data_IF_539108537901
#
_entry.id   IF_539108537901
#
_cell.length_a   1.000
_cell.length_b   1.000
_cell.length_c   1.000
_cell.angle_alpha   90.00
_cell.angle_beta   90.00
_cell.angle_gamma   90.00
#
_symmetry.space_group_name_H-M   'P 1'
#
loop_
_entity.id
_entity.type
_entity.pdbx_description
1 polymer ?
#
# COMPACT_ATOMS: atom_id res chain seq x y z
N UNK A 1 9.64 3.07 59.67
CA UNK A 1 10.48 2.26 59.44
C UNK A 1 11.39 2.84 58.77
N UNK A 2 12.58 3.49 59.11
CA UNK A 2 13.60 4.43 58.40
C UNK A 2 14.25 3.57 57.25
N UNK A 3 14.21 3.90 56.23
CA UNK A 3 14.85 3.69 54.95
C UNK A 3 15.80 4.25 54.74
N UNK A 4 17.01 3.58 55.02
CA UNK A 4 18.62 4.33 54.51
C UNK A 4 18.54 4.63 53.47
N UNK A 5 19.58 5.60 53.18
CA UNK A 5 19.73 6.69 51.94
C UNK A 5 20.30 5.59 50.77
N UNK A 6 21.38 4.40 51.44
CA UNK A 6 21.93 3.28 50.15
C UNK A 6 20.51 2.46 49.72
N UNK A 7 19.21 2.27 50.21
CA UNK A 7 18.09 1.11 49.95
C UNK A 7 17.02 2.21 49.41
N UNK A 8 17.55 3.35 49.47
CA UNK A 8 16.83 4.26 48.06
C UNK A 8 17.26 4.36 47.18
N UNK A 9 18.67 4.50 47.25
CA UNK A 9 19.52 4.13 45.81
C UNK A 9 19.45 2.69 44.80
N UNK A 10 19.13 2.05 45.73
CA UNK A 10 19.08 0.79 45.20
C UNK A 10 17.44 0.30 44.71
N UNK A 11 16.89 0.97 45.58
CA UNK A 11 15.09 0.91 44.84
C UNK A 11 15.16 1.54 43.56
N UNK A 12 15.71 3.07 43.51
CA UNK A 12 15.39 3.66 41.90
C UNK A 12 16.37 3.10 41.46
N UNK A 13 17.22 2.34 41.31
CA UNK A 13 17.80 1.79 40.25
C UNK A 13 17.27 0.43 39.45
N UNK A 14 16.57 -0.09 40.68
CA UNK A 14 15.40 -1.28 40.53
C UNK A 14 14.42 -1.03 39.63
N UNK A 15 13.73 -0.07 39.73
CA UNK A 15 12.71 0.83 39.26
C UNK A 15 13.03 1.20 37.87
N UNK A 16 13.96 1.85 37.53
CA UNK A 16 14.76 2.43 36.59
C UNK A 16 14.87 1.08 35.31
N UNK A 17 15.32 -0.11 35.75
CA UNK A 17 15.24 -1.31 35.20
C UNK A 17 14.05 -2.01 34.85
N UNK A 18 12.91 -1.91 35.88
CA UNK A 18 11.85 -2.66 35.75
C UNK A 18 10.80 -1.78 35.15
N UNK A 19 10.79 -0.49 35.17
CA UNK A 19 9.54 0.41 34.18
C UNK A 19 9.34 0.01 33.18
N UNK A 20 10.58 0.25 32.27
CA UNK A 20 10.13 0.14 30.75
C UNK A 20 9.25 -1.75 30.48
N UNK A 21 9.88 -2.66 31.34
CA UNK A 21 9.40 -3.61 31.14
C UNK A 21 8.02 -3.86 31.43
N UNK A 22 7.60 -3.47 32.38
CA UNK A 22 6.27 -3.17 32.93
C UNK A 22 5.35 -2.55 32.18
N UNK A 23 6.26 -1.21 31.23
CA UNK A 23 5.29 -0.41 30.12
C UNK A 23 5.06 -0.68 29.30
N UNK A 24 6.21 -1.91 28.86
CA UNK A 24 6.22 -3.13 27.32
C UNK A 24 4.99 -3.72 27.50
N UNK A 25 5.12 -4.23 28.52
CA UNK A 25 3.51 -5.50 29.18
C UNK A 25 2.73 -4.93 29.24
N UNK A 26 2.67 -3.67 29.71
CA UNK A 26 1.22 -2.89 29.48
C UNK A 26 0.54 -2.96 28.19
N UNK A 27 1.42 -2.28 27.70
CA UNK A 27 1.30 -1.72 26.46
C UNK A 27 0.95 -3.01 25.37
N UNK A 28 1.36 -3.98 25.09
CA UNK A 28 0.90 -5.14 24.70
C UNK A 28 -0.22 -5.64 25.67
N UNK A 29 -0.62 -5.54 26.88
CA UNK A 29 -2.03 -6.23 27.22
C UNK A 29 -3.11 -5.40 27.24
N UNK A 30 -2.57 -4.09 26.55
CA UNK A 30 -4.10 -2.25 26.61
C UNK A 30 -3.87 -2.50 25.07
N UNK A 31 -3.03 -3.26 24.14
CA UNK A 31 -3.17 -3.18 22.69
C UNK A 31 -2.86 -1.57 22.18
N UNK A 32 -1.83 -0.43 23.46
CA UNK A 32 -1.44 0.19 23.24
C UNK A 32 -0.66 0.94 22.21
N UNK A 33 -0.43 1.47 21.30
CA UNK A 33 0.63 1.61 20.26
C UNK A 33 0.33 3.43 20.16
N UNK A 34 1.70 4.06 20.93
CA UNK A 34 1.81 5.46 20.86
C UNK A 34 2.26 5.73 19.13
N UNK A 35 1.88 7.00 18.69
CA UNK A 35 2.44 7.43 17.68
C UNK A 35 2.60 6.62 16.33
N UNK A 36 1.63 5.15 16.16
CA UNK A 36 1.40 4.89 14.54
C UNK A 36 0.32 5.27 13.96
N UNK A 37 0.11 6.17 13.40
CA UNK A 37 -1.19 7.44 12.94
C UNK A 37 -0.47 6.57 11.17
N UNK A 38 -0.96 5.37 10.51
CA UNK A 38 -1.29 5.76 9.54
C UNK A 38 -2.54 6.56 8.67
N UNK A 39 -2.18 7.29 7.72
CA UNK A 39 -3.32 7.54 6.94
C UNK A 39 -4.24 6.92 6.22
N UNK A 40 -3.66 5.43 5.61
CA UNK A 40 -3.96 4.40 5.37
C UNK A 40 -4.75 3.62 6.24
N UNK A 41 -5.74 2.99 5.68
CA UNK A 41 -6.66 1.71 6.67
C UNK A 41 -5.50 0.32 6.40
N UNK A 42 -4.83 0.01 7.23
CA UNK A 42 -3.93 -1.17 7.15
C UNK A 42 -5.26 -2.93 7.32
N UNK A 43 -5.65 -3.38 6.03
CA UNK A 43 -5.94 -5.05 5.49
C UNK A 43 -5.70 -5.84 6.82
N UNK A 44 -6.51 -6.11 7.46
CA UNK A 44 -6.67 -7.41 8.14
C UNK A 44 -7.89 -8.07 7.77
N UNK A 45 -7.87 -9.27 7.75
CA UNK A 45 -6.76 -10.62 7.62
C UNK A 45 -5.88 -10.02 6.22
N UNK A 46 -4.59 -10.59 6.38
CA UNK A 46 -3.83 -10.35 5.51
C UNK A 46 -4.24 -10.86 4.20
N UNK A 47 -4.79 -10.22 2.92
CA UNK A 47 -5.37 -10.87 1.74
C UNK A 47 -3.70 -10.85 0.35
N UNK A 48 -3.89 -12.25 -0.03
CA UNK A 48 -2.62 -12.26 -0.96
C UNK A 48 -3.44 -12.20 -2.17
N UNK A 49 -2.53 -11.05 -2.81
CA UNK A 49 -3.53 -11.02 -4.31
C UNK A 49 -3.25 -12.17 -5.45
N UNK A 50 -3.79 -12.67 -5.97
CA UNK A 50 -3.18 -13.81 -6.75
C UNK A 50 -3.89 -12.97 -8.88
N UNK A 51 -2.89 -12.66 -9.29
CA UNK A 51 -2.77 -12.18 -10.51
C UNK A 51 -2.51 -12.99 -11.44
N UNK A 52 -3.97 -13.46 -12.14
CA UNK A 52 -4.31 -14.00 -13.23
C UNK A 52 -3.06 -14.28 -14.64
N UNK A 53 -2.37 -15.33 -14.77
CA UNK A 53 -1.57 -15.53 -16.12
C UNK A 53 -2.02 -15.00 -17.63
N UNK A 54 -3.30 -15.26 -17.29
CA UNK A 54 -3.77 -14.73 -19.00
C UNK A 54 -4.07 -13.15 -19.17
N UNK A 55 -3.46 -12.51 -17.96
CA UNK A 55 -4.03 -10.55 -17.85
C UNK A 55 -2.67 -10.32 -19.20
N UNK A 56 -3.20 -9.28 -19.96
CA UNK A 56 -2.39 -8.56 -20.80
C UNK A 56 -1.90 -7.23 -20.50
N UNK A 57 -0.81 -6.58 -20.33
CA UNK A 57 -0.37 -5.30 -20.21
C UNK A 57 -0.78 -4.95 -21.42
N UNK A 58 -1.26 -3.49 -21.23
CA UNK A 58 -1.07 -2.38 -22.76
C UNK A 58 0.26 -2.09 -22.99
N UNK A 59 1.40 -2.21 -22.20
CA UNK A 59 2.78 -1.73 -22.17
C UNK A 59 3.43 -2.30 -23.53
N UNK A 60 2.85 -3.63 -23.86
CA UNK A 60 3.96 -3.93 -24.89
C UNK A 60 3.27 -5.29 -25.76
N UNK A 61 2.52 -4.97 -26.70
CA UNK A 61 1.78 -6.07 -27.66
C UNK A 61 2.79 -6.77 -27.91
N UNK A 62 4.22 -6.78 -27.93
CA UNK A 62 5.18 -7.65 -28.58
C UNK A 62 5.95 -8.60 -27.35
N UNK A 63 5.77 -8.11 -26.30
CA UNK A 63 5.92 -8.61 -24.58
C UNK A 63 4.98 -9.25 -24.18
N UNK A 64 4.62 -10.57 -24.37
CA UNK A 64 3.71 -10.63 -23.10
C UNK A 64 4.60 -10.54 -21.81
N UNK A 65 4.45 -9.59 -20.91
CA UNK A 65 5.27 -8.91 -19.45
C UNK A 65 4.66 -10.48 -18.57
N UNK A 66 4.89 -11.49 -18.17
CA UNK A 66 5.28 -12.44 -17.47
C UNK A 66 3.95 -12.11 -15.98
N UNK A 67 2.77 -12.04 -16.77
CA UNK A 67 1.80 -10.95 -15.44
C UNK A 67 1.89 -11.82 -14.00
N UNK A 68 1.83 -13.24 -14.08
CA UNK A 68 1.94 -14.06 -13.11
C UNK A 68 2.96 -13.29 -11.72
N UNK A 69 3.68 -12.80 -12.30
CA UNK A 69 4.81 -11.96 -10.79
C UNK A 69 4.55 -10.34 -10.94
N UNK A 70 3.57 -9.71 -11.67
CA UNK A 70 3.76 -8.28 -11.54
C UNK A 70 3.66 -7.75 -10.33
N UNK A 71 2.82 -8.38 -9.45
CA UNK A 71 3.03 -7.54 -7.80
C UNK A 71 4.07 -8.06 -7.11
N UNK A 72 5.23 -8.51 -7.23
CA UNK A 72 6.17 -9.19 -6.37
C UNK A 72 7.53 -8.40 -6.68
N UNK A 73 8.21 -8.61 -5.49
CA UNK A 73 9.41 -7.80 -5.69
C UNK A 73 9.73 -6.04 -5.83
N UNK A 74 8.34 -5.64 -6.05
CA UNK A 74 8.38 -4.37 -6.15
C UNK A 74 6.84 -3.84 -5.04
N UNK A 75 7.02 -2.73 -4.43
CA UNK A 75 5.52 -2.20 -4.05
C UNK A 75 4.87 -1.45 -5.00
N UNK A 76 3.62 -1.92 -4.77
CA UNK A 76 2.50 -2.01 -5.82
C UNK A 76 1.42 -0.68 -5.47
N UNK A 77 1.33 0.48 -6.25
CA UNK A 77 0.72 1.36 -6.43
C UNK A 77 -0.53 0.63 -7.02
N UNK A 78 -1.76 0.53 -7.04
CA UNK A 78 -3.10 -0.25 -7.53
C UNK A 78 -3.91 1.03 -7.48
N UNK A 79 -4.53 1.43 -8.40
CA UNK A 79 -5.86 2.33 -8.73
C UNK A 79 -6.79 1.22 -9.71
N UNK A 80 -8.03 1.35 -9.10
CA UNK A 80 -9.26 0.43 -9.79
C UNK A 80 -10.55 1.16 -9.78
N UNK A 81 -10.44 1.33 -11.41
CA UNK A 81 -11.82 1.95 -12.24
C UNK A 81 -12.19 1.25 -13.15
N UNK A 82 -13.64 0.95 -13.39
CA UNK A 82 -14.32 0.89 -14.63
C UNK A 82 -14.11 1.87 -15.60
N UNK A 83 -14.36 2.87 -15.60
CA UNK A 83 -13.90 4.17 -16.95
C UNK A 83 -13.08 4.88 -16.38
N UNK A 84 -12.01 5.48 -17.19
CA UNK A 84 -10.85 6.28 -17.03
C UNK A 84 -11.47 7.70 -17.55
N UNK A 85 -12.30 8.85 -16.76
CA UNK A 85 -12.61 9.85 -16.74
C UNK A 85 -11.82 10.68 -16.23
N UNK A 86 -12.35 11.80 -15.88
CA UNK A 86 -11.87 13.56 -15.26
C UNK A 86 -11.01 12.78 -13.87
N UNK A 87 -11.74 12.00 -13.00
CA UNK A 87 -11.64 11.88 -11.81
C UNK A 87 -10.34 11.06 -11.53
N UNK A 88 -10.34 9.86 -12.78
CA UNK A 88 -9.29 8.83 -12.60
C UNK A 88 -7.95 9.60 -13.28
N UNK A 89 -7.99 9.97 -14.08
CA UNK A 89 -7.21 11.34 -14.43
C UNK A 89 -6.37 11.53 -13.96
N UNK A 90 -7.31 12.89 -12.61
CA UNK A 90 -6.31 13.53 -11.59
C UNK A 90 -5.58 12.30 -11.25
N UNK A 91 -6.24 11.39 -10.21
CA UNK A 91 -5.89 10.31 -9.36
C UNK A 91 -4.48 9.56 -9.59
N UNK A 92 -4.53 9.41 -11.36
CA UNK A 92 -2.98 8.93 -11.76
C UNK A 92 -2.51 9.87 -11.81
N UNK A 93 -2.65 11.02 -11.77
CA UNK A 93 -1.70 12.30 -12.32
C UNK A 93 -0.90 12.57 -10.57
N UNK A 94 -1.87 12.18 -9.60
CA UNK A 94 -1.18 12.49 -7.98
C UNK A 94 -0.36 11.10 -8.32
N UNK A 95 -0.61 10.01 -8.42
CA UNK A 95 -0.23 8.78 -8.04
C UNK A 95 1.37 9.06 -8.40
N UNK A 96 1.61 9.63 -10.16
CA UNK A 96 2.88 10.06 -10.54
C UNK A 96 3.23 10.55 -9.53
N UNK A 97 3.14 11.80 -9.45
CA UNK A 97 3.29 12.61 -8.43
C UNK A 97 4.05 11.88 -7.13
N UNK A 98 3.02 11.37 -6.56
CA UNK A 98 3.66 10.54 -5.29
C UNK A 98 4.83 9.74 -5.98
N UNK A 99 4.64 8.87 -6.77
CA UNK A 99 6.05 8.03 -7.76
C UNK A 99 6.93 8.73 -8.09
N UNK A 100 6.81 9.85 -8.36
CA UNK A 100 8.28 10.46 -8.91
C UNK A 100 9.05 11.24 -7.88
N UNK A 101 8.20 11.51 -6.28
CA UNK A 101 8.38 12.23 -5.38
C UNK A 101 9.52 11.02 -4.31
N UNK A 102 9.50 9.70 -4.62
CA UNK A 102 10.61 8.76 -4.09
C UNK A 102 11.97 8.67 -4.32
N UNK A 103 12.40 9.65 -5.40
CA UNK A 103 13.73 9.27 -5.83
C UNK A 103 14.27 8.14 -6.35
N UNK A 104 15.49 7.75 -4.98
CA UNK A 104 16.37 6.71 -5.48
C UNK A 104 15.63 5.34 -5.24
N UNK A 105 14.47 5.46 -4.55
CA UNK A 105 13.27 4.60 -4.46
C UNK A 105 12.38 4.30 -5.55
N UNK A 106 12.48 5.00 -6.49
CA UNK A 106 11.27 4.48 -7.78
C UNK A 106 11.50 3.30 -8.33
N UNK A 107 12.85 2.75 -8.09
CA UNK A 107 12.92 1.47 -8.80
C UNK A 107 12.01 0.35 -8.16
N UNK A 108 11.75 0.58 -6.77
CA UNK A 108 11.40 -0.40 -5.77
C UNK A 108 9.43 -0.18 -5.58
N UNK A 109 9.19 0.06 -6.69
CA UNK A 109 7.46 0.88 -6.95
C UNK A 109 7.29 1.28 -7.93
N UNK A 110 6.36 0.69 -8.02
CA UNK A 110 5.15 0.51 -9.62
C UNK A 110 3.92 0.88 -9.52
N UNK A 111 3.43 0.98 -10.15
CA UNK A 111 1.75 1.73 -10.58
C UNK A 111 1.24 1.10 -11.42
N UNK A 112 -0.41 0.75 -11.11
CA UNK A 112 -1.20 -0.28 -11.50
C UNK A 112 -2.02 0.42 -11.67
N UNK A 113 -2.97 0.59 -13.07
CA UNK A 113 -4.16 0.86 -13.26
C UNK A 113 -4.76 -0.59 -13.61
N UNK A 114 -6.06 -0.76 -13.01
CA UNK A 114 -6.69 -1.85 -13.53
C UNK A 114 -8.13 -1.12 -13.49
N UNK A 115 -8.65 -1.62 -14.60
CA UNK A 115 -9.66 -0.97 -15.50
C UNK A 115 -10.45 -1.74 -16.80
N UNK A 116 -12.02 -1.62 -16.91
CA UNK A 116 -12.60 -2.69 -17.66
C UNK A 116 -12.39 -1.28 -18.88
N UNK A 117 -11.66 -0.17 -18.91
CA UNK A 117 -11.91 0.80 -19.96
C UNK A 117 -11.26 -0.21 -21.36
N UNK A 118 -12.21 -0.02 -22.51
CA UNK A 118 -11.35 -0.43 -23.32
C UNK A 118 -10.41 0.38 -24.49
N UNK A 119 -10.53 2.05 -23.84
CA UNK A 119 -10.22 2.96 -24.25
C UNK A 119 -9.31 4.20 -23.96
N UNK A 120 -7.75 2.92 -23.56
CA UNK A 120 -6.90 3.49 -22.58
C UNK A 120 -5.81 4.20 -23.66
N UNK A 121 -5.86 4.40 -24.71
CA UNK A 121 -4.34 4.76 -25.24
C UNK A 121 -4.26 6.32 -25.26
N UNK A 122 -4.79 7.39 -25.00
CA UNK A 122 -4.29 8.45 -24.20
C UNK A 122 -4.07 8.20 -22.83
N UNK A 123 -4.25 7.43 -21.57
CA UNK A 123 -3.82 7.17 -20.97
C UNK A 123 -2.15 6.50 -20.85
N UNK A 124 -2.19 5.43 -21.97
CA UNK A 124 -1.13 5.03 -21.88
C UNK A 124 -0.02 5.75 -22.93
N UNK A 125 -0.52 6.90 -23.47
CA UNK A 125 0.62 7.73 -24.39
C UNK A 125 1.52 9.00 -23.51
N UNK A 126 0.31 9.53 -22.25
CA UNK A 126 0.30 10.07 -21.04
C UNK A 126 1.35 9.64 -20.27
N UNK A 127 1.34 8.69 -19.73
CA UNK A 127 1.94 7.68 -18.86
C UNK A 127 2.27 6.12 -18.93
N UNK A 128 3.73 6.05 -19.97
CA UNK A 128 4.16 5.20 -20.49
C UNK A 128 4.92 4.03 -19.57
N UNK A 129 5.15 4.56 -18.26
CA UNK A 129 5.41 4.08 -17.45
C UNK A 129 4.57 3.28 -16.56
N UNK A 130 3.14 3.66 -16.50
CA UNK A 130 2.35 2.99 -16.32
C UNK A 130 1.76 1.64 -16.93
N UNK A 131 1.57 0.54 -15.75
CA UNK A 131 1.27 -0.55 -15.97
C UNK A 131 -0.32 -0.69 -16.54
N UNK A 132 -0.90 -0.59 -17.01
CA UNK A 132 -2.42 -1.04 -17.39
C UNK A 132 -2.71 -2.51 -17.63
N UNK A 133 -3.76 -2.69 -16.99
CA UNK A 133 -4.46 -4.02 -16.88
C UNK A 133 -5.94 -3.83 -17.25
N UNK A 134 -6.05 -4.02 -19.01
CA UNK A 134 -7.78 -3.84 -18.79
C UNK A 134 -8.04 -5.34 -19.74
N UNK A 135 -7.65 -6.17 -20.34
CA UNK A 135 -7.59 -7.40 -20.84
C UNK A 135 -7.12 -8.74 -20.36
N UNK A 136 -8.05 -9.64 -20.56
CA UNK A 136 -9.41 -10.07 -20.66
C UNK A 136 -10.08 -9.60 -19.51
N UNK A 137 -11.17 -9.46 -20.04
CA UNK A 137 -12.34 -8.37 -19.68
C UNK A 137 -12.35 -9.39 -17.90
N UNK A 138 -12.80 -10.25 -18.15
CA UNK A 138 -13.50 -11.36 -17.19
C UNK A 138 -12.06 -11.59 -15.73
N UNK A 139 -10.95 -11.87 -16.64
CA UNK A 139 -9.59 -11.52 -15.37
C UNK A 139 -9.30 -10.71 -14.64
N UNK A 140 -9.44 -9.79 -15.65
CA UNK A 140 -9.38 -7.87 -14.79
C UNK A 140 -10.53 -7.86 -13.62
N UNK A 141 -11.76 -8.84 -13.87
CA UNK A 141 -12.86 -8.27 -13.12
C UNK A 141 -12.16 -9.10 -11.87
N UNK A 142 -11.96 -10.84 -12.22
CA UNK A 142 -11.59 -11.33 -11.10
C UNK A 142 -10.16 -10.76 -10.11
N UNK A 143 -9.42 -10.49 -10.96
CA UNK A 143 -8.26 -9.64 -10.41
C UNK A 143 -8.91 -8.27 -9.49
N UNK A 144 -9.72 -7.68 -9.91
CA UNK A 144 -10.66 -6.47 -9.02
C UNK A 144 -11.71 -6.71 -7.80
N UNK A 145 -12.31 -8.20 -7.83
CA UNK A 145 -12.67 -8.94 -7.43
C UNK A 145 -11.99 -8.87 -5.97
N UNK A 146 -10.42 -9.42 -5.81
CA UNK A 146 -9.86 -9.38 -4.70
C UNK A 146 -9.71 -8.39 -3.34
N UNK A 147 -9.93 -7.12 -4.62
CA UNK A 147 -9.95 -5.89 -3.76
C UNK A 147 -11.02 -5.52 -2.74
N UNK A 148 -12.15 -6.25 -3.14
CA UNK A 148 -13.69 -5.84 -2.26
C UNK A 148 -13.43 -6.17 -1.13
N UNK A 149 -14.08 -5.07 -0.22
CA UNK A 149 -14.41 -5.11 0.97
C UNK A 149 -15.44 -5.22 1.71
N UNK A 150 -16.12 -5.87 2.53
CA UNK A 150 -17.79 -5.98 3.57
C UNK A 150 -18.22 -4.59 2.85
N UNK A 151 -17.43 -3.56 3.20
CA UNK A 151 -17.94 -2.21 3.56
C UNK A 151 -17.66 -1.22 1.78
N UNK A 152 -16.84 -2.07 0.84
CA UNK A 152 -17.18 -1.20 -0.49
C UNK A 152 -16.69 -2.20 -1.65
N UNK A 153 -17.13 -1.77 -3.17
CA UNK A 153 -16.48 -2.64 -3.73
C UNK A 153 -15.10 -2.10 -4.66
N UNK A 154 -14.34 -3.04 -4.84
CA UNK A 154 -13.52 -1.64 -5.57
C UNK A 154 -13.61 -1.30 -6.64
N UNK A 155 -14.20 -1.63 -7.57
CA UNK A 155 -14.42 -1.33 -9.15
C UNK A 155 -15.87 0.18 -8.28
N UNK A 156 -15.31 1.58 -8.48
CA UNK A 156 -15.98 2.67 -8.27
C UNK A 156 -15.90 3.37 -6.89
N UNK A 157 -14.98 2.64 -6.38
CA UNK A 157 -14.92 3.24 -5.20
C UNK A 157 -13.35 4.44 -4.93
N UNK A 158 -12.78 4.29 -6.27
CA UNK A 158 -12.25 5.49 -5.81
C UNK A 158 -10.78 5.36 -5.41
N UNK A 159 -10.32 4.41 -4.53
CA UNK A 159 -9.71 3.97 -3.11
C UNK A 159 -8.08 3.31 -3.98
N UNK A 160 -7.06 3.91 -3.52
CA UNK A 160 -6.05 3.58 -4.00
C UNK A 160 -5.37 2.43 -2.81
N UNK A 161 -4.86 1.46 -3.40
CA UNK A 161 -4.75 0.51 -2.90
C UNK A 161 -2.85 0.38 -3.18
N UNK A 162 -2.19 -0.24 -1.55
CA UNK A 162 -0.93 -0.55 -1.53
C UNK A 162 -0.82 -2.24 -1.59
N UNK A 163 -0.07 -2.91 -2.30
CA UNK A 163 0.38 -3.98 -2.33
C UNK A 163 2.26 -4.27 -2.22
N UNK A 164 2.06 -5.22 -1.52
CA UNK A 164 3.84 -5.23 -0.79
C UNK A 164 4.53 -6.09 -1.87
N UNK A 165 6.18 -6.23 -1.71
CA UNK A 165 6.48 -7.05 -2.78
C UNK A 165 6.40 -8.46 -2.27
N UNK A 166 5.59 -9.22 -1.72
CA UNK A 166 5.15 -10.35 -1.47
C UNK A 166 3.73 -10.74 -1.99
N UNK A 167 3.29 -9.39 -2.64
CA UNK A 167 1.45 -9.80 -3.33
C UNK A 167 0.57 -9.67 -2.46
N UNK A 168 1.06 -9.30 -1.15
CA UNK A 168 -0.19 -8.76 0.06
C UNK A 168 -1.33 -7.39 -0.22
N UNK A 169 -2.06 -7.39 -0.15
CA UNK A 169 -2.96 -6.41 -0.07
C UNK A 169 -2.49 -5.40 1.58
N UNK A 170 -1.74 -4.59 1.62
CA UNK A 170 -1.36 -4.22 2.80
C UNK A 170 -2.41 -3.09 3.67
N UNK A 171 -2.51 -1.86 2.44
CA UNK A 171 -3.47 -0.35 2.75
C UNK A 171 -4.25 -0.36 1.77
N UNK A 172 -4.87 0.32 2.34
CA UNK A 172 -6.28 0.89 1.69
C UNK A 172 -6.38 2.76 1.91
N UNK A 173 -6.49 3.46 0.71
CA UNK A 173 -6.44 4.62 0.86
C UNK A 173 -7.74 5.06 0.02
N UNK A 174 -8.73 5.70 1.31
CA UNK A 174 -10.18 6.10 0.62
C UNK A 174 -9.96 7.49 -0.62
N UNK A 175 -10.83 7.77 -1.46
CA UNK A 175 -10.78 8.77 -1.89
C UNK A 175 -10.44 10.21 -1.30
N UNK A 176 -10.87 10.21 -0.32
CA UNK A 176 -10.79 11.54 0.85
C UNK A 176 -9.24 11.53 1.66
N UNK A 177 -8.47 10.77 0.88
CA UNK A 177 -7.22 11.24 1.53
C UNK A 177 -6.03 11.60 0.63
N UNK A 178 -5.82 12.60 1.14
CA UNK A 178 -4.78 13.44 0.26
C UNK A 178 -3.61 12.87 -0.48
N UNK A 179 -3.44 12.98 -1.43
CA UNK A 179 -1.57 12.54 -2.26
C UNK A 179 -0.78 12.54 -1.02
N UNK A 180 -0.53 13.83 -0.50
CA UNK A 180 0.48 14.14 0.28
C UNK A 180 0.44 13.18 1.43
N UNK A 181 -0.61 12.59 2.18
CA UNK A 181 -0.54 11.81 2.56
C UNK A 181 -0.62 10.28 2.72
N UNK A 182 -0.81 9.81 1.30
CA UNK A 182 -0.48 8.94 0.88
C UNK A 182 0.85 8.72 0.97
N UNK A 183 1.24 9.83 0.40
CA UNK A 183 2.95 9.79 0.29
C UNK A 183 4.19 9.45 1.55
N UNK A 184 3.61 10.08 2.31
CA UNK A 184 4.06 10.58 3.71
C UNK A 184 4.51 8.70 4.52
N UNK A 185 2.90 8.13 4.67
CA UNK A 185 2.61 6.48 5.13
C UNK A 185 3.93 5.79 4.03
N UNK A 186 3.64 5.77 2.23
CA UNK A 186 4.85 5.36 1.63
C UNK A 186 6.34 5.46 1.96
N UNK A 187 6.93 6.54 2.21
CA UNK A 187 8.19 6.57 2.64
C UNK A 187 8.35 6.32 3.63
N UNK A 188 7.54 6.51 4.56
CA UNK A 188 7.82 5.78 5.87
C UNK A 188 8.24 4.39 5.67
N UNK A 189 6.74 3.63 4.67
CA UNK A 189 7.32 1.91 4.62
C UNK A 189 8.64 1.74 3.76
N UNK A 190 8.81 2.97 2.51
CA UNK A 190 10.16 2.31 2.24
C UNK A 190 11.09 2.43 3.04
N UNK A 191 11.44 3.50 3.73
CA UNK A 191 12.36 3.80 4.95
C UNK A 191 12.78 2.66 5.75
N UNK A 192 11.72 1.99 6.09
CA UNK A 192 11.94 1.10 7.05
C UNK A 192 11.71 -0.47 6.58
N UNK A 193 11.33 -0.63 5.08
CA UNK A 193 11.01 -1.76 4.41
C UNK A 193 12.82 -2.02 4.04
N UNK A 194 13.32 -3.39 4.11
CA UNK A 194 14.37 -3.69 3.18
C UNK A 194 14.32 -4.42 1.63
N UNK A 195 12.70 -4.94 1.81
CA UNK A 195 11.64 -5.59 0.73
C UNK A 195 11.39 -4.57 -0.45
N UNK A 196 11.61 -4.99 -1.64
CA UNK A 196 11.26 -4.14 -2.74
C UNK A 196 12.67 -3.57 -3.79
#
# INVERSE_FOLDING_TARGET
>A
MIIKKNQIIVIFMTLIFIAPLVIVMLMYRYDWHPGSHSYGELVKPIIKINVPNNLESAKDSSKKVEVSGLMKDKWSLVYITNECKTICENRLYDLRQIHVSFDKDIPRVQRILITLDKNINKIHEKYPDLIILNKPLEDVSKLALQFDRPSYKAIGSENVYVVDPMSNLMMVYSNKIKSQEIRKDLVRLLKYSWAG
#
